data_IF_995247586331
#
_entry.id   IF_995247586331
#
_cell.length_a   1.000
_cell.length_b   1.000
_cell.length_c   1.000
_cell.angle_alpha   90.00
_cell.angle_beta   90.00
_cell.angle_gamma   90.00
#
_symmetry.space_group_name_H-M   'P 1'
#
loop_
_entity.id
_entity.type
_entity.pdbx_description
1 polymer ?
#
# COMPACT_ATOMS: atom_id res chain seq x y z
N UNK A 1 -78.28 -34.74 -17.93
CA UNK A 1 -77.70 -33.40 -17.02
C UNK A 1 -77.97 -32.31 -18.05
N UNK A 2 -78.85 -31.23 -17.22
CA UNK A 2 -79.11 -29.88 -18.06
C UNK A 2 -78.18 -28.80 -18.13
N UNK A 3 -78.06 -28.13 -19.19
CA UNK A 3 -76.90 -27.06 -19.82
C UNK A 3 -77.23 -26.06 -18.69
N UNK A 4 -77.87 -25.73 -18.12
CA UNK A 4 -78.07 -24.74 -17.19
C UNK A 4 -77.26 -24.90 -16.13
N UNK A 5 -77.11 -26.17 -15.53
CA UNK A 5 -76.39 -26.61 -14.15
C UNK A 5 -74.96 -26.77 -14.70
N UNK A 6 -74.69 -26.85 -15.90
CA UNK A 6 -73.15 -26.47 -16.67
C UNK A 6 -72.88 -25.64 -16.51
N UNK A 7 -73.64 -24.28 -16.79
CA UNK A 7 -73.00 -22.97 -16.79
C UNK A 7 -73.26 -21.89 -15.36
N UNK A 8 -73.71 -22.71 -14.27
CA UNK A 8 -73.36 -22.67 -13.05
C UNK A 8 -72.69 -22.80 -12.66
N UNK A 9 -72.09 -24.43 -12.71
CA UNK A 9 -71.26 -24.73 -12.66
C UNK A 9 -69.94 -24.20 -13.17
N UNK A 10 -70.31 -23.25 -14.18
CA UNK A 10 -68.78 -23.04 -14.93
C UNK A 10 -68.41 -21.49 -14.62
N UNK A 11 -69.56 -20.76 -14.07
CA UNK A 11 -69.64 -19.53 -13.68
C UNK A 11 -69.53 -19.53 -12.16
N UNK A 12 -69.53 -20.73 -11.05
CA UNK A 12 -68.69 -20.96 -9.80
C UNK A 12 -67.67 -21.41 -9.95
N UNK A 13 -67.18 -21.72 -11.36
CA UNK A 13 -65.30 -22.61 -11.41
C UNK A 13 -65.06 -21.13 -11.21
N UNK A 14 -65.38 -20.28 -12.36
CA UNK A 14 -65.00 -18.51 -12.69
C UNK A 14 -64.86 -18.21 -11.76
N UNK A 15 -65.63 -17.84 -10.60
CA UNK A 15 -65.30 -16.85 -9.60
C UNK A 15 -64.43 -17.63 -8.45
N UNK A 16 -64.09 -18.88 -8.51
CA UNK A 16 -63.17 -19.60 -7.39
C UNK A 16 -61.94 -19.33 -8.13
N UNK A 17 -61.75 -19.50 -9.56
CA UNK A 17 -60.53 -18.77 -10.54
C UNK A 17 -60.17 -18.02 -9.73
N UNK A 18 -60.97 -16.72 -9.76
CA UNK A 18 -60.76 -15.11 -9.64
C UNK A 18 -60.59 -15.11 -7.93
N UNK A 19 -61.04 -15.85 -7.14
CA UNK A 19 -61.03 -15.42 -6.09
C UNK A 19 -59.36 -15.95 -5.43
N UNK A 20 -58.78 -17.39 -6.34
CA UNK A 20 -58.05 -17.93 -5.93
C UNK A 20 -56.53 -17.03 -7.08
N UNK A 21 -56.94 -16.36 -7.78
CA UNK A 21 -56.13 -15.93 -8.58
C UNK A 21 -55.79 -14.24 -7.46
N UNK A 22 -56.96 -13.87 -7.05
CA UNK A 22 -56.59 -12.36 -6.26
C UNK A 22 -55.44 -13.00 -4.63
N UNK A 23 -56.01 -14.19 -4.33
CA UNK A 23 -55.52 -14.84 -3.36
C UNK A 23 -54.02 -14.90 -3.33
N UNK A 24 -53.20 -15.49 -4.43
CA UNK A 24 -52.15 -15.66 -4.85
C UNK A 24 -51.57 -14.46 -5.35
N UNK A 25 -51.98 -13.48 -5.60
CA UNK A 25 -51.97 -12.00 -5.69
C UNK A 25 -50.96 -11.37 -4.48
N UNK A 26 -52.01 -11.21 -3.67
CA UNK A 26 -52.05 -10.83 -1.97
C UNK A 26 -50.90 -11.45 -1.41
N UNK A 27 -50.93 -13.07 -1.39
CA UNK A 27 -49.24 -13.62 -0.89
C UNK A 27 -48.16 -13.69 -1.57
N UNK A 28 -48.36 -13.15 -2.83
CA UNK A 28 -47.04 -12.53 -3.41
C UNK A 28 -46.76 -10.98 -3.26
N UNK A 29 -47.38 -10.37 -2.75
CA UNK A 29 -47.02 -8.93 -2.46
C UNK A 29 -47.33 -8.62 -1.01
N UNK A 30 -47.57 -9.61 0.02
CA UNK A 30 -47.07 -9.80 1.21
C UNK A 30 -45.39 -10.18 1.20
N UNK A 31 -45.32 -11.57 0.34
CA UNK A 31 -43.66 -11.85 0.36
C UNK A 31 -42.64 -10.64 -0.52
N UNK A 32 -43.29 -9.87 -1.29
CA UNK A 32 -42.60 -9.05 -1.55
C UNK A 32 -42.21 -7.30 -0.46
N UNK A 33 -43.36 -7.33 -0.08
CA UNK A 33 -43.22 -6.63 1.37
C UNK A 33 -42.00 -7.43 2.31
N UNK A 34 -42.21 -8.52 2.36
CA UNK A 34 -41.18 -8.95 3.22
C UNK A 34 -39.90 -8.93 2.96
N UNK A 35 -39.73 -9.86 1.90
CA UNK A 35 -38.42 -9.01 0.80
C UNK A 35 -37.51 -7.99 1.00
N UNK A 36 -38.52 -6.89 0.85
CA UNK A 36 -38.04 -5.58 0.68
C UNK A 36 -37.48 -5.21 2.08
N UNK A 37 -38.33 -5.19 2.87
CA UNK A 37 -37.85 -5.26 4.37
C UNK A 37 -36.84 -5.68 4.66
N UNK A 38 -35.97 -7.16 4.33
CA UNK A 38 -35.20 -7.96 4.36
C UNK A 38 -33.59 -6.97 3.85
N UNK A 39 -34.34 -6.78 3.05
CA UNK A 39 -33.02 -6.02 2.06
C UNK A 39 -32.46 -4.65 2.61
N UNK A 40 -33.98 -3.71 2.95
CA UNK A 40 -33.38 -3.09 3.38
C UNK A 40 -32.77 -2.85 4.43
N UNK A 41 -32.67 -3.23 5.84
CA UNK A 41 -32.48 -3.84 6.83
C UNK A 41 -30.96 -4.02 6.64
N UNK A 42 -30.55 -5.43 5.54
CA UNK A 42 -29.23 -5.49 4.98
C UNK A 42 -28.69 -4.31 4.63
N UNK A 43 -29.05 -3.09 3.86
CA UNK A 43 -28.63 -2.73 3.09
C UNK A 43 -28.23 -1.51 4.84
N UNK A 44 -28.94 -1.37 5.42
CA UNK A 44 -29.27 -0.50 6.76
C UNK A 44 -27.96 -0.69 7.26
N UNK A 45 -27.78 -2.75 7.97
CA UNK A 45 -26.65 -2.98 8.55
C UNK A 45 -25.03 -2.73 7.57
N UNK A 46 -24.96 -3.00 6.40
CA UNK A 46 -23.98 -2.02 5.46
C UNK A 46 -23.52 -0.89 5.66
N UNK A 47 -24.70 0.06 5.46
CA UNK A 47 -24.16 1.58 5.66
C UNK A 47 -23.42 1.74 7.00
N UNK A 48 -23.88 1.24 7.87
CA UNK A 48 -22.88 1.45 9.21
C UNK A 48 -21.80 0.28 9.39
N UNK A 49 -21.84 -0.40 9.09
CA UNK A 49 -20.64 -1.14 8.79
C UNK A 49 -19.16 -0.37 7.80
N UNK A 50 -19.71 0.21 6.73
CA UNK A 50 -18.97 0.89 6.17
C UNK A 50 -18.80 2.73 7.06
N UNK A 51 -19.30 2.71 7.81
CA UNK A 51 -19.30 4.05 8.45
C UNK A 51 -17.97 3.71 9.55
N UNK A 52 -18.24 2.67 10.24
CA UNK A 52 -17.69 2.05 11.57
C UNK A 52 -15.86 2.03 10.96
N UNK A 53 -15.89 1.06 9.72
CA UNK A 53 -14.84 0.79 9.53
C UNK A 53 -13.95 2.04 8.53
N UNK A 54 -14.50 3.08 7.92
CA UNK A 54 -14.34 4.09 7.98
C UNK A 54 -13.54 5.50 9.07
N UNK A 55 -14.34 5.14 10.54
CA UNK A 55 -14.26 6.13 11.49
C UNK A 55 -12.47 5.07 12.03
N UNK A 56 -12.57 3.67 11.82
CA UNK A 56 -11.44 2.93 12.52
C UNK A 56 -10.06 2.65 11.61
N UNK A 57 -10.56 2.88 10.44
CA UNK A 57 -8.82 3.13 9.35
C UNK A 57 -8.11 4.88 9.51
N UNK A 58 -9.55 5.69 9.86
CA UNK A 58 -8.86 7.18 10.34
C UNK A 58 -8.41 6.99 11.62
N UNK A 59 -8.42 6.28 12.47
CA UNK A 59 -8.01 6.26 13.89
C UNK A 59 -7.11 5.06 13.79
N UNK A 60 -6.77 4.25 12.84
CA UNK A 60 -6.08 3.46 13.41
C UNK A 60 -4.73 3.26 12.36
N UNK A 61 -4.62 4.26 11.46
CA UNK A 61 -3.42 5.18 9.83
C UNK A 61 -2.13 4.18 10.79
N UNK A 62 -1.34 4.81 11.90
CA UNK A 62 -0.41 4.79 13.17
C UNK A 62 -0.05 3.52 13.07
N UNK A 63 -0.50 2.53 13.19
CA UNK A 63 -0.49 0.97 13.20
C UNK A 63 0.58 0.17 12.01
N UNK A 64 -0.39 0.90 10.87
CA UNK A 64 0.76 -0.14 9.78
C UNK A 64 1.93 0.90 9.20
N UNK A 65 2.87 0.29 9.17
CA UNK A 65 4.15 0.78 8.80
C UNK A 65 4.69 -0.49 7.62
N UNK A 66 5.73 -0.23 7.22
CA UNK A 66 7.06 -0.66 6.32
C UNK A 66 8.06 -1.40 7.30
N UNK A 67 8.57 -2.38 6.92
CA UNK A 67 9.98 -2.85 7.85
C UNK A 67 11.09 -1.55 7.64
N UNK A 68 11.93 -2.19 8.45
CA UNK A 68 13.14 -1.00 8.29
C UNK A 68 14.00 -1.74 7.12
N UNK A 69 14.42 -0.69 6.64
CA UNK A 69 15.38 -1.13 5.54
C UNK A 69 16.85 -1.41 6.54
N UNK A 70 17.55 -1.76 6.30
CA UNK A 70 18.68 -2.37 6.64
C UNK A 70 20.02 -2.00 5.70
N UNK A 71 20.35 -0.81 5.67
CA UNK A 71 21.29 0.09 4.97
C UNK A 71 22.55 -0.60 5.07
N UNK A 72 22.85 -0.91 6.12
CA UNK A 72 24.41 -1.58 6.55
C UNK A 72 24.98 -2.93 5.91
N UNK A 73 23.40 -4.00 5.75
CA UNK A 73 23.41 -5.86 5.03
C UNK A 73 23.71 -5.34 3.33
N UNK A 74 22.99 -4.28 2.96
CA UNK A 74 22.86 -4.07 1.39
C UNK A 74 24.51 -3.99 1.17
N UNK A 75 25.26 -2.91 1.93
CA UNK A 75 26.80 -2.95 1.94
C UNK A 75 27.72 -4.52 2.11
N UNK A 76 26.79 -5.12 2.85
CA UNK A 76 27.88 -6.48 2.82
C UNK A 76 26.97 -7.73 1.68
N UNK A 77 26.45 -7.10 0.55
CA UNK A 77 26.35 -8.48 -0.12
C UNK A 77 27.17 -8.42 -1.31
N UNK A 78 27.37 -9.45 -1.12
CA UNK A 78 28.85 -9.69 -2.27
C UNK A 78 28.88 -9.58 -3.94
N UNK A 79 29.75 -8.48 -4.31
CA UNK A 79 29.52 -8.63 -5.75
C UNK A 79 29.56 -9.80 -6.64
N UNK A 80 28.28 -9.74 -7.78
CA UNK A 80 28.03 -10.74 -8.36
C UNK A 80 29.46 -11.31 -9.28
N UNK A 81 29.17 -12.48 -9.53
CA UNK A 81 30.33 -13.40 -9.94
C UNK A 81 31.26 -13.00 -11.11
N UNK A 82 31.55 -12.80 -12.70
CA UNK A 82 31.59 -12.18 -13.50
C UNK A 82 31.65 -14.11 -14.08
N UNK A 83 30.36 -14.41 -15.19
CA UNK A 83 30.73 -15.35 -15.81
C UNK A 83 32.06 -15.79 -16.32
N UNK A 84 32.64 -17.58 -16.72
CA UNK A 84 34.10 -17.55 -17.19
C UNK A 84 33.41 -18.48 -18.75
N UNK A 85 34.33 -17.80 -19.67
CA UNK A 85 33.90 -18.75 -20.79
C UNK A 85 34.47 -20.06 -20.97
N UNK A 86 33.23 -21.16 -20.83
CA UNK A 86 33.27 -22.48 -20.84
C UNK A 86 33.01 -22.92 -22.46
N UNK A 87 34.34 -23.93 -22.69
CA UNK A 87 34.32 -24.71 -23.85
C UNK A 87 34.18 -25.90 -23.44
N UNK A 88 33.20 -26.56 -22.71
CA UNK A 88 32.63 -27.76 -22.20
C UNK A 88 31.90 -28.54 -23.52
N UNK A 89 31.32 -27.53 -23.95
CA UNK A 89 30.42 -28.56 -25.41
C UNK A 89 31.61 -28.54 -26.01
N UNK A 90 32.43 -27.58 -26.62
CA UNK A 90 33.26 -27.56 -27.84
C UNK A 90 34.24 -29.07 -27.36
N UNK A 91 34.38 -28.80 -26.33
CA UNK A 91 35.66 -30.23 -26.07
C UNK A 91 34.55 -31.59 -25.84
N UNK A 92 33.55 -31.60 -25.20
CA UNK A 92 32.55 -32.96 -25.89
C UNK A 92 32.42 -33.37 -27.29
N UNK A 93 32.21 -32.35 -27.99
CA UNK A 93 32.21 -32.50 -29.19
C UNK A 93 33.65 -32.80 -30.21
N UNK A 94 34.27 -32.24 -29.81
CA UNK A 94 35.79 -32.89 -30.12
C UNK A 94 36.24 -33.61 -29.96
N UNK A 95 36.17 -34.12 -28.78
CA UNK A 95 36.48 -35.52 -28.04
C UNK A 95 35.96 -36.79 -28.92
N UNK A 96 34.37 -36.45 -29.00
CA UNK A 96 33.29 -37.14 -30.03
C UNK A 96 33.60 -37.26 -31.30
N UNK A 97 34.20 -35.96 -31.81
CA UNK A 97 34.86 -36.45 -33.41
C UNK A 97 36.16 -37.43 -33.49
N UNK A 98 36.97 -36.80 -32.47
CA UNK A 98 38.17 -37.50 -32.12
C UNK A 98 38.05 -39.04 -31.88
N UNK A 99 37.61 -39.62 -31.36
CA UNK A 99 37.25 -41.03 -31.00
C UNK A 99 36.06 -41.60 -31.85
N UNK A 100 35.70 -40.88 -32.61
CA UNK A 100 34.63 -41.42 -34.00
C UNK A 100 35.34 -42.60 -35.09
N UNK A 101 34.95 -44.06 -34.44
CA UNK A 101 35.12 -44.84 -35.64
C UNK A 101 33.76 -45.37 -36.48
N UNK A 102 34.44 -45.62 -37.31
CA UNK A 102 33.12 -45.87 -38.69
C UNK A 102 32.74 -47.26 -38.35
N UNK A 103 31.35 -47.79 -38.26
CA UNK A 103 30.44 -49.32 -37.88
C UNK A 103 30.96 -50.06 -38.88
N UNK A 104 30.64 -51.38 -39.81
CA UNK A 104 30.34 -52.36 -40.58
C UNK A 104 29.58 -51.65 -41.54
N UNK A 105 28.32 -51.14 -41.01
CA UNK A 105 27.20 -50.65 -42.06
C UNK A 105 27.37 -48.99 -42.76
N UNK A 106 28.49 -48.35 -42.04
CA UNK A 106 29.08 -47.16 -42.38
C UNK A 106 30.12 -47.21 -43.20
N UNK A 107 30.93 -47.61 -43.29
CA UNK A 107 31.60 -48.56 -44.26
C UNK A 107 31.22 -49.02 -45.51
N UNK A 108 30.21 -50.18 -45.38
CA UNK A 108 29.63 -50.80 -46.49
C UNK A 108 28.41 -49.71 -47.35
N UNK A 109 28.03 -48.67 -46.68
CA UNK A 109 27.12 -47.67 -47.49
C UNK A 109 28.21 -46.40 -48.20
N UNK A 110 29.10 -46.53 -47.68
CA UNK A 110 29.96 -45.17 -48.05
C UNK A 110 29.41 -43.84 -47.20
N UNK A 111 28.91 -44.47 -46.00
CA UNK A 111 28.52 -42.74 -45.29
C UNK A 111 29.42 -41.96 -44.18
N UNK A 112 30.51 -42.79 -44.11
CA UNK A 112 31.70 -42.27 -43.07
C UNK A 112 31.78 -40.76 -43.49
N UNK A 113 32.48 -40.23 -45.11
CA UNK A 113 32.25 -39.28 -45.19
C UNK A 113 31.08 -37.90 -44.35
N UNK A 114 29.81 -38.32 -44.63
CA UNK A 114 28.80 -37.59 -43.92
C UNK A 114 28.68 -37.57 -42.69
N UNK A 115 29.30 -39.04 -42.29
CA UNK A 115 29.22 -38.82 -40.40
C UNK A 115 29.99 -37.87 -40.25
N UNK A 116 31.39 -38.02 -40.46
CA UNK A 116 32.55 -37.28 -40.13
C UNK A 116 32.26 -35.50 -39.95
N UNK A 117 31.53 -35.30 -41.69
CA UNK A 117 31.32 -34.04 -41.70
C UNK A 117 30.02 -33.36 -40.68
N UNK A 118 29.23 -34.47 -40.34
CA UNK A 118 28.19 -33.97 -39.09
C UNK A 118 28.65 -33.66 -38.12
N UNK A 119 29.68 -34.77 -37.71
CA UNK A 119 30.57 -34.32 -36.34
C UNK A 119 31.09 -32.78 -36.71
N UNK A 120 32.03 -32.78 -37.30
CA UNK A 120 32.83 -31.33 -37.69
C UNK A 120 31.83 -30.02 -37.37
N UNK A 121 30.73 -30.63 -38.00
CA UNK A 121 29.44 -29.51 -38.28
C UNK A 121 28.58 -29.69 -36.47
N UNK A 122 29.03 -30.29 -35.75
CA UNK A 122 28.36 -30.75 -34.39
C UNK A 122 29.74 -29.55 -33.30
N UNK A 123 30.86 -29.62 -33.74
CA UNK A 123 31.93 -28.95 -33.07
C UNK A 123 31.37 -27.34 -33.12
N UNK A 124 30.90 -27.11 -34.29
CA UNK A 124 31.26 -25.49 -34.88
C UNK A 124 29.42 -25.35 -33.63
N UNK A 125 28.34 -25.93 -34.31
CA UNK A 125 27.25 -25.39 -33.36
C UNK A 125 27.50 -25.86 -31.94
N UNK A 126 28.44 -26.75 -30.99
CA UNK A 126 29.02 -26.30 -29.95
C UNK A 126 29.70 -25.69 -29.76
N UNK A 127 30.20 -25.19 -30.25
CA UNK A 127 31.14 -23.98 -30.47
C UNK A 127 30.30 -22.54 -30.13
N UNK A 128 29.23 -22.51 -31.07
CA UNK A 128 28.29 -21.53 -31.00
C UNK A 128 27.42 -21.23 -29.93
N UNK A 129 26.90 -23.03 -29.19
CA UNK A 129 26.46 -22.40 -28.22
C UNK A 129 26.99 -22.45 -26.48
N UNK A 130 28.29 -23.04 -26.54
CA UNK A 130 28.94 -22.18 -25.61
C UNK A 130 28.92 -20.76 -25.65
N UNK A 131 29.14 -20.51 -27.06
CA UNK A 131 29.13 -19.09 -26.78
C UNK A 131 27.70 -17.91 -26.71
N UNK A 132 26.88 -19.01 -27.08
CA UNK A 132 25.59 -18.26 -26.45
C UNK A 132 24.95 -17.99 -25.04
N UNK A 133 25.77 -19.51 -24.50
CA UNK A 133 25.60 -19.55 -22.79
C UNK A 133 26.02 -18.33 -22.68
N UNK A 134 27.32 -18.21 -22.78
CA UNK A 134 28.65 -17.09 -22.30
C UNK A 134 27.53 -15.95 -21.86
N UNK A 135 27.58 -15.68 -23.38
CA UNK A 135 26.99 -14.16 -23.71
C UNK A 135 25.73 -14.19 -22.63
N UNK A 136 24.29 -15.23 -22.78
CA UNK A 136 23.22 -15.00 -22.03
C UNK A 136 23.78 -15.25 -20.52
N UNK A 137 24.43 -15.24 -19.47
CA UNK A 137 25.20 -14.98 -18.63
C UNK A 137 26.08 -13.61 -18.02
N UNK A 138 26.74 -13.63 -19.50
CA UNK A 138 27.56 -12.07 -19.00
C UNK A 138 26.34 -11.68 -19.26
N UNK A 139 25.15 -11.35 -19.70
CA UNK A 139 24.06 -9.85 -20.14
C UNK A 139 23.61 -10.40 -18.72
N UNK A 140 23.13 -11.15 -17.87
CA UNK A 140 22.79 -11.62 -16.46
C UNK A 140 23.42 -10.98 -15.82
N UNK A 141 24.72 -11.43 -16.00
CA UNK A 141 25.25 -10.77 -14.55
C UNK A 141 25.87 -9.21 -15.11
N UNK A 142 25.68 -8.91 -16.31
CA UNK A 142 25.72 -7.24 -16.64
C UNK A 142 24.75 -6.20 -15.82
N UNK A 143 23.46 -7.05 -15.64
CA UNK A 143 21.92 -6.45 -14.87
C UNK A 143 22.60 -6.68 -13.52
N UNK A 144 23.05 -7.42 -13.35
CA UNK A 144 22.96 -7.90 -11.68
C UNK A 144 24.14 -7.15 -10.90
N UNK A 145 25.12 -6.61 -11.40
CA UNK A 145 26.24 -5.96 -10.87
C UNK A 145 26.09 -4.50 -11.26
N UNK A 146 25.32 -4.27 -12.10
CA UNK A 146 24.70 -2.82 -12.56
C UNK A 146 23.82 -2.45 -11.12
N UNK A 147 22.79 -2.88 -11.05
CA UNK A 147 21.90 -3.23 -9.79
C UNK A 147 22.34 -3.24 -8.17
N UNK A 148 23.53 -3.99 -8.34
CA UNK A 148 24.55 -3.97 -6.97
C UNK A 148 25.28 -3.06 -6.83
N UNK A 149 25.74 -2.08 -7.91
CA UNK A 149 26.53 -1.26 -7.70
C UNK A 149 25.39 -0.10 -7.54
N UNK A 150 24.43 0.02 -7.73
CA UNK A 150 23.25 0.85 -7.75
C UNK A 150 22.70 0.58 -6.26
N UNK A 151 22.79 -0.10 -5.39
CA UNK A 151 22.25 -0.32 -4.43
C UNK A 151 23.27 0.07 -3.01
N UNK A 152 24.41 0.02 -3.81
CA UNK A 152 25.44 -0.01 -2.35
C UNK A 152 25.81 2.23 -2.82
N UNK A 153 25.69 2.21 -3.75
CA UNK A 153 25.80 3.67 -4.17
C UNK A 153 25.09 4.34 -3.26
N UNK A 154 23.65 3.92 -3.18
CA UNK A 154 23.05 4.92 -2.75
C UNK A 154 22.75 4.85 -1.30
N UNK A 155 23.33 3.25 -1.20
CA UNK A 155 23.68 3.11 0.93
C UNK A 155 24.51 3.48 1.02
N UNK A 156 25.84 3.84 0.65
CA UNK A 156 26.89 4.29 1.29
C UNK A 156 26.55 6.09 1.47
N UNK A 157 25.54 6.28 0.33
CA UNK A 157 25.51 7.78 0.40
C UNK A 157 24.19 8.20 1.29
N UNK A 158 23.27 7.48 1.59
CA UNK A 158 22.77 7.61 2.86
C UNK A 158 22.70 7.36 4.19
N UNK A 159 23.93 6.21 4.25
CA UNK A 159 24.68 6.32 5.48
C UNK A 159 25.56 7.24 5.90
N UNK A 160 26.01 8.03 5.17
CA UNK A 160 26.85 9.70 4.83
C UNK A 160 26.36 10.66 5.33
N UNK A 161 24.68 10.81 5.30
CA UNK A 161 23.80 11.78 5.47
C UNK A 161 23.51 12.61 4.17
N UNK A 162 23.60 12.04 2.69
CA UNK A 162 23.40 12.60 1.64
C UNK A 162 21.72 13.20 1.46
N UNK A 163 21.97 14.62 1.69
CA UNK A 163 20.32 15.00 1.46
C UNK A 163 19.90 14.29 0.31
N UNK A 164 20.21 14.28 -1.01
CA UNK A 164 19.89 14.01 -2.30
C UNK A 164 19.48 12.18 -2.35
N UNK A 165 20.30 11.71 -1.45
CA UNK A 165 20.00 10.16 -1.47
C UNK A 165 19.06 9.72 -0.90
N UNK A 166 19.08 10.62 -0.10
CA UNK A 166 17.28 10.48 1.61
C UNK A 166 16.34 10.85 0.43
N UNK A 167 16.26 11.70 -0.09
CA UNK A 167 15.20 12.08 -0.84
C UNK A 167 14.75 11.04 -1.82
N UNK A 168 15.56 10.67 -3.25
CA UNK A 168 15.92 9.59 -3.79
C UNK A 168 15.02 8.23 -3.23
N UNK A 169 15.72 7.73 -2.29
CA UNK A 169 15.42 6.68 -1.42
C UNK A 169 13.89 6.75 -1.12
N UNK A 170 13.39 7.76 -0.59
CA UNK A 170 11.73 7.98 -0.16
C UNK A 170 10.82 7.87 -1.29
N UNK A 171 11.21 8.93 -2.02
CA UNK A 171 10.30 8.48 -3.64
C UNK A 171 10.87 7.05 -4.42
N UNK A 172 11.47 6.10 -3.55
CA UNK A 172 11.21 4.83 -4.29
C UNK A 172 10.57 3.50 -3.79
N UNK A 173 10.35 4.33 -2.51
CA UNK A 173 9.23 3.37 -1.65
C UNK A 173 8.11 3.53 -1.76
N UNK A 174 7.36 4.49 -2.10
CA UNK A 174 6.21 4.50 -2.53
C UNK A 174 5.18 4.51 -0.79
N UNK A 175 5.65 5.01 -0.16
CA UNK A 175 5.32 4.48 1.26
C UNK A 175 4.37 5.45 1.79
N UNK A 176 3.38 5.98 1.06
CA UNK A 176 2.66 7.06 1.34
C UNK A 176 1.31 7.60 0.36
N UNK A 177 1.15 6.34 -0.57
CA UNK A 177 -0.06 6.14 -1.25
C UNK A 177 -1.40 6.47 -0.92
N UNK A 178 -1.74 5.61 0.25
CA UNK A 178 -2.70 5.91 0.94
C UNK A 178 -2.97 7.10 1.92
N UNK A 179 -2.20 7.36 2.54
CA UNK A 179 -2.20 8.65 3.02
C UNK A 179 -2.35 9.93 1.99
N UNK A 180 -2.20 9.86 0.88
CA UNK A 180 -2.03 10.55 -0.39
C UNK A 180 -3.42 10.47 -0.81
N UNK A 181 -4.17 8.98 -0.73
CA UNK A 181 -5.08 8.72 -1.09
C UNK A 181 -6.40 9.61 -0.29
N UNK A 182 -6.09 9.51 0.94
CA UNK A 182 -6.93 10.61 1.62
C UNK A 182 -7.06 12.03 1.72
N UNK A 183 -6.45 12.34 0.56
CA UNK A 183 -6.24 13.65 0.20
C UNK A 183 -5.12 14.56 0.20
N UNK A 184 -3.90 14.22 0.99
CA UNK A 184 -2.82 14.66 1.68
C UNK A 184 -1.49 14.62 0.83
N UNK A 185 -1.17 16.08 0.19
CA UNK A 185 0.13 16.35 0.48
C UNK A 185 1.23 16.05 0.70
N UNK A 186 2.23 15.21 1.14
CA UNK A 186 3.52 15.59 1.54
C UNK A 186 4.72 16.02 0.62
N UNK A 187 5.24 17.20 1.39
CA UNK A 187 6.28 17.75 1.29
C UNK A 187 7.79 17.14 2.39
N UNK A 188 9.07 16.63 1.39
CA UNK A 188 10.13 16.16 1.81
C UNK A 188 10.99 17.86 1.90
N UNK A 189 11.61 17.65 3.28
CA UNK A 189 12.74 18.75 3.49
C UNK A 189 13.70 18.61 4.21
N UNK A 190 15.15 18.50 3.99
CA UNK A 190 16.43 17.95 4.40
C UNK A 190 16.72 19.26 5.21
N UNK A 191 16.80 19.86 6.10
CA UNK A 191 17.64 21.61 6.80
C UNK A 191 19.38 21.13 6.70
N UNK A 192 19.23 21.96 7.00
CA UNK A 192 20.64 22.16 7.53
C UNK A 192 20.86 21.67 9.09
N UNK A 193 22.24 20.65 8.79
CA UNK A 193 22.34 19.40 10.23
C UNK A 193 21.53 18.30 9.48
N UNK A 194 21.23 18.22 8.78
CA UNK A 194 20.39 16.28 8.32
C UNK A 194 19.40 16.42 8.31
N UNK A 195 18.86 17.03 9.46
CA UNK A 195 17.12 16.28 10.19
C UNK A 195 16.38 16.98 9.18
N UNK A 196 15.82 15.66 8.73
CA UNK A 196 14.26 15.31 7.36
C UNK A 196 13.07 16.02 8.83
N UNK A 197 12.58 16.94 7.56
CA UNK A 197 11.37 17.12 8.10
C UNK A 197 10.07 16.59 6.84
N UNK A 198 9.08 15.96 6.95
CA UNK A 198 8.01 15.80 5.77
C UNK A 198 6.82 16.74 6.76
N UNK A 199 6.27 17.80 6.16
CA UNK A 199 5.10 18.52 5.75
C UNK A 199 3.97 18.00 5.12
N UNK A 200 2.91 17.52 5.87
CA UNK A 200 1.80 16.72 5.85
C UNK A 200 0.51 17.61 5.99
N UNK A 201 -0.06 17.84 4.26
CA UNK A 201 -1.52 18.94 4.40
C UNK A 201 -2.51 17.71 4.66
N UNK A 202 -3.18 17.80 5.86
CA UNK A 202 -4.46 17.00 6.16
C UNK A 202 -5.41 16.73 5.54
N UNK A 203 -6.17 17.94 5.26
CA UNK A 203 -7.37 18.23 4.67
C UNK A 203 -8.38 17.66 5.55
N UNK A 204 -8.28 17.58 7.01
CA UNK A 204 -9.28 17.06 7.93
C UNK A 204 -10.61 17.10 7.81
N UNK A 205 -11.17 18.38 7.37
CA UNK A 205 -12.46 18.24 6.60
C UNK A 205 -13.35 17.30 5.73
N UNK A 206 -12.48 17.10 5.11
CA UNK A 206 -12.95 16.41 3.82
C UNK A 206 -12.89 14.73 3.94
N UNK A 207 -12.35 14.60 5.07
CA UNK A 207 -12.21 12.77 5.45
C UNK A 207 -12.62 12.77 6.26
N UNK A 208 -12.89 13.28 6.95
CA UNK A 208 -13.94 13.07 8.40
C UNK A 208 -15.04 13.37 8.13
N UNK A 209 -15.97 11.91 8.17
CA UNK A 209 -17.68 12.03 8.32
C UNK A 209 -18.06 13.14 9.07
N UNK A 210 -19.02 13.95 8.57
CA UNK A 210 -19.89 15.17 9.28
C UNK A 210 -21.40 14.39 10.12
N UNK A 211 -21.73 13.04 9.34
CA UNK A 211 -22.81 12.45 10.20
C UNK A 211 -22.02 11.73 10.56
N UNK A 212 -22.96 10.74 11.83
CA UNK A 212 -22.66 9.45 12.72
C UNK A 212 -23.97 8.49 12.18
N UNK A 213 -23.67 7.52 11.70
CA UNK A 213 -24.46 6.11 11.05
C UNK A 213 -24.64 5.49 12.03
N UNK A 214 -26.30 4.78 12.46
CA UNK A 214 -26.11 3.79 14.26
C UNK A 214 -27.32 3.15 13.31
N UNK A 215 -27.33 2.13 14.04
CA UNK A 215 -28.74 0.86 13.89
C UNK A 215 -29.67 1.42 15.30
N UNK A 216 -31.09 1.61 14.72
CA UNK A 216 -31.69 1.71 15.77
C UNK A 216 -32.42 0.43 16.27
N UNK A 217 -32.81 -0.07 17.17
CA UNK A 217 -33.63 -1.37 18.23
C UNK A 217 -34.18 -2.33 16.83
N UNK A 218 -34.57 -1.41 16.07
CA UNK A 218 -35.52 -1.94 15.03
C UNK A 218 -34.73 -2.42 13.48
N UNK A 219 -33.36 -2.35 13.68
CA UNK A 219 -32.33 -2.49 12.63
C UNK A 219 -32.50 -1.74 11.56
N UNK A 220 -33.29 -0.48 11.81
CA UNK A 220 -33.24 0.37 10.81
C UNK A 220 -32.43 1.79 10.88
N UNK A 221 -31.81 2.22 9.79
CA UNK A 221 -30.55 3.23 9.77
C UNK A 221 -31.05 4.48 10.52
N UNK A 222 -30.42 4.66 11.09
CA UNK A 222 -30.43 6.01 11.89
C UNK A 222 -28.98 7.07 11.61
N UNK A 223 -29.22 7.89 10.92
CA UNK A 223 -28.13 9.01 10.51
C UNK A 223 -28.68 10.00 11.48
N UNK A 224 -27.50 10.66 11.99
CA UNK A 224 -27.29 12.57 13.16
C UNK A 224 -26.26 12.75 12.42
N UNK A 225 -26.40 14.07 12.48
CA UNK A 225 -25.22 15.21 12.36
C UNK A 225 -24.56 15.11 13.24
N UNK A 226 -23.01 15.13 12.81
CA UNK A 226 -22.22 14.86 14.24
C UNK A 226 -21.69 16.16 15.07
N UNK A 227 -21.57 15.98 16.14
CA UNK A 227 -21.70 16.85 17.10
C UNK A 227 -20.12 17.46 17.15
N UNK A 228 -19.58 18.88 17.10
CA UNK A 228 -18.83 19.70 16.87
C UNK A 228 -17.38 18.73 17.35
N UNK A 229 -17.94 18.39 18.56
CA UNK A 229 -16.66 18.42 19.91
C UNK A 229 -16.20 16.91 19.37
N UNK A 230 -17.31 15.96 18.92
CA UNK A 230 -16.90 14.70 18.47
C UNK A 230 -16.52 14.62 17.46
N UNK A 231 -16.42 15.36 16.21
CA UNK A 231 -15.84 15.64 14.88
C UNK A 231 -13.96 16.43 15.70
N UNK A 232 -13.93 17.05 16.32
CA UNK A 232 -12.77 17.68 16.49
C UNK A 232 -12.02 16.54 17.37
N UNK A 233 -12.88 15.26 18.04
CA UNK A 233 -11.63 14.36 18.66
C UNK A 233 -11.26 13.63 17.52
N UNK A 234 -12.53 13.07 16.52
CA UNK A 234 -11.90 12.52 15.35
C UNK A 234 -10.60 13.17 15.01
N UNK A 235 -10.76 14.15 14.53
CA UNK A 235 -10.13 15.36 13.83
C UNK A 235 -8.23 15.19 13.99
N UNK A 236 -8.45 15.53 16.03
CA UNK A 236 -7.56 15.28 16.77
C UNK A 236 -6.63 13.98 16.38
N UNK A 237 -7.60 12.78 17.01
CA UNK A 237 -6.50 11.53 17.02
C UNK A 237 -6.26 10.72 15.19
N UNK A 238 -6.85 11.46 13.84
CA UNK A 238 -6.29 11.17 12.80
C UNK A 238 -5.37 12.19 12.18
N UNK A 239 -5.44 13.07 12.79
CA UNK A 239 -3.87 14.25 12.75
C UNK A 239 -2.82 13.43 13.61
N UNK A 240 -2.72 13.13 14.34
CA UNK A 240 -1.21 12.37 15.21
C UNK A 240 -1.76 11.06 15.17
N UNK A 241 -2.46 10.43 14.65
CA UNK A 241 -2.18 9.07 13.93
C UNK A 241 -1.19 9.25 12.35
N UNK A 242 -1.53 10.21 11.34
CA UNK A 242 -1.46 10.75 10.34
C UNK A 242 0.30 11.02 10.46
N UNK A 243 0.84 11.99 11.65
CA UNK A 243 1.62 12.42 12.14
C UNK A 243 2.44 11.48 12.17
N UNK A 244 2.32 10.27 13.37
CA UNK A 244 2.81 8.76 13.92
C UNK A 244 3.07 8.22 12.48
N UNK A 245 2.29 7.58 11.89
CA UNK A 245 2.52 7.00 10.47
C UNK A 245 3.71 7.86 9.76
N UNK A 246 3.97 8.66 9.16
CA UNK A 246 4.42 9.07 8.80
C UNK A 246 5.74 9.09 9.33
N UNK A 247 6.07 9.69 10.74
CA UNK A 247 7.55 9.28 11.40
C UNK A 247 7.90 8.15 11.41
N UNK A 248 6.95 7.17 11.62
CA UNK A 248 6.87 6.09 11.14
C UNK A 248 7.89 5.21 10.09
N UNK A 249 7.12 5.37 9.01
CA UNK A 249 7.94 5.59 7.87
C UNK A 249 9.09 6.22 7.29
N UNK A 250 9.36 7.04 7.66
CA UNK A 250 10.63 7.98 7.36
C UNK A 250 11.78 7.10 8.27
N UNK A 251 11.20 6.86 9.10
CA UNK A 251 12.37 5.99 10.25
C UNK A 251 12.70 4.65 9.93
N UNK A 252 11.97 4.27 9.07
CA UNK A 252 11.68 2.52 8.50
C UNK A 252 12.60 2.71 7.45
N UNK A 253 12.61 3.81 6.14
CA UNK A 253 13.24 4.07 5.44
C UNK A 253 14.97 4.42 5.30
N UNK A 254 14.96 5.29 6.03
CA UNK A 254 15.98 5.84 6.59
C UNK A 254 17.01 5.56 7.88
N UNK A 255 18.07 5.71 8.27
CA UNK A 255 18.67 5.13 9.52
C UNK A 255 18.65 6.22 10.41
N UNK A 256 18.33 7.52 10.00
CA UNK A 256 18.46 8.49 10.71
C UNK A 256 17.35 7.96 12.58
N UNK A 257 17.80 8.93 13.50
CA UNK A 257 17.63 8.56 14.79
C UNK A 257 16.21 9.34 15.10
N UNK A 258 16.10 10.59 14.45
CA UNK A 258 14.93 11.58 14.53
C UNK A 258 14.33 12.29 12.75
N UNK A 259 13.48 12.43 13.11
CA UNK A 259 12.50 13.08 12.06
C UNK A 259 11.33 14.17 12.46
N UNK A 260 11.48 14.94 12.16
CA UNK A 260 10.19 15.86 12.25
C UNK A 260 9.14 15.97 11.13
N UNK A 261 7.86 15.71 11.45
CA UNK A 261 6.83 15.68 11.10
C UNK A 261 5.36 17.02 11.70
N UNK A 262 5.29 17.84 10.42
CA UNK A 262 4.33 19.11 10.64
C UNK A 262 3.15 18.86 9.81
N UNK A 263 2.55 18.72 10.73
CA UNK A 263 0.73 18.63 9.87
C UNK A 263 0.00 20.29 9.78
N UNK A 264 -0.13 19.99 8.36
CA UNK A 264 -0.73 21.53 7.78
C UNK A 264 -1.79 21.36 7.78
N UNK A 265 -3.45 21.74 8.23
CA UNK A 265 -4.66 22.19 7.45
C UNK A 265 -5.09 23.99 7.77
N UNK A 266 -5.96 23.98 7.20
CA UNK A 266 -7.05 25.20 6.81
C UNK A 266 -7.48 25.51 7.99
N UNK A 267 -7.12 26.51 8.58
CA UNK A 267 -6.93 26.81 9.67
C UNK A 267 -7.62 28.54 9.88
N UNK A 268 -8.85 29.13 10.49
CA UNK A 268 -9.34 30.52 10.59
C UNK A 268 -8.07 31.12 11.36
N UNK A 269 -7.04 32.49 10.34
CA UNK A 269 -6.31 33.55 11.24
C UNK A 269 -7.10 34.27 11.46
N UNK A 270 -7.48 34.36 12.45
CA UNK A 270 -8.45 35.48 13.23
C UNK A 270 -7.80 36.81 13.15
N UNK A 271 -6.93 37.09 12.74
CA UNK A 271 -6.19 38.68 12.06
C UNK A 271 -6.84 39.13 10.57
N UNK A 272 -6.76 38.06 9.94
CA UNK A 272 -7.03 38.38 8.40
C UNK A 272 -8.68 38.01 8.07
N UNK A 273 -9.02 36.62 9.26
CA UNK A 273 -10.47 36.53 9.17
C UNK A 273 -11.13 35.15 7.84
N UNK A 274 -9.28 35.31 7.22
CA UNK A 274 -9.56 33.80 6.11
C UNK A 274 -9.16 32.44 6.73
N UNK A 275 -9.73 31.83 5.79
CA UNK A 275 -9.17 30.41 6.13
C UNK A 275 -7.38 29.86 5.33
N UNK A 276 -6.68 29.60 6.18
CA UNK A 276 -5.00 29.91 5.26
C UNK A 276 -4.77 28.09 6.07
N UNK A 277 -3.65 27.96 5.12
CA UNK A 277 -3.16 26.61 5.27
C UNK A 277 -2.02 26.51 6.60
N UNK A 278 -2.04 26.26 7.72
CA UNK A 278 -1.00 26.56 8.68
C UNK A 278 -1.10 25.31 9.78
N UNK A 279 0.24 25.62 10.18
CA UNK A 279 1.28 24.06 10.91
C UNK A 279 0.02 24.13 11.87
N UNK A 280 -0.63 22.51 12.80
CA UNK A 280 -1.50 22.34 13.68
C UNK A 280 -1.07 21.52 14.48
N UNK A 281 0.03 20.72 14.00
CA UNK A 281 1.23 20.16 14.50
C UNK A 281 2.34 20.18 14.43
N UNK A 282 3.37 20.11 14.99
CA UNK A 282 4.66 20.11 14.74
C UNK A 282 5.25 19.02 15.42
N UNK A 283 6.07 17.62 15.30
CA UNK A 283 6.71 16.58 16.40
C UNK A 283 7.76 16.36 16.09
N UNK A 284 8.88 16.35 17.05
CA UNK A 284 9.40 15.30 16.22
C UNK A 284 9.68 13.99 16.49
N UNK A 285 9.52 12.88 15.66
CA UNK A 285 9.95 11.56 16.13
C UNK A 285 11.37 10.77 16.63
N UNK A 286 12.09 10.19 17.46
CA UNK A 286 13.16 9.80 17.78
C UNK A 286 12.61 8.31 17.96
N UNK A 287 13.19 7.49 17.10
CA UNK A 287 13.17 6.03 16.57
C UNK A 287 13.46 5.40 18.33
N UNK A 288 14.35 5.57 19.28
CA UNK A 288 13.78 4.98 20.54
C UNK A 288 12.65 4.89 21.18
N UNK A 289 11.94 6.12 21.04
CA UNK A 289 11.06 6.28 21.67
C UNK A 289 9.83 5.83 21.10
N UNK A 290 9.21 5.63 19.40
CA UNK A 290 8.82 5.43 18.89
C UNK A 290 8.62 3.38 18.94
N UNK A 291 9.59 2.89 19.15
CA UNK A 291 10.30 1.41 19.58
C UNK A 291 9.61 1.46 20.31
N UNK A 292 9.42 2.07 21.44
CA UNK A 292 9.22 2.05 22.82
C UNK A 292 7.30 1.65 23.15
N UNK A 293 6.94 2.31 22.05
CA UNK A 293 5.24 2.42 22.07
C UNK A 293 4.12 1.20 21.73
N UNK A 294 3.14 1.00 22.29
CA UNK A 294 2.69 -0.05 22.04
C UNK A 294 1.42 0.29 20.69
N UNK A 295 2.15 0.60 19.66
CA UNK A 295 1.08 1.07 18.27
C UNK A 295 -0.50 0.18 18.19
N UNK A 296 -0.82 -0.18 18.99
CA UNK A 296 -1.70 -1.30 18.57
C UNK A 296 -2.90 -0.88 19.65
N UNK A 297 -2.59 0.01 20.68
CA UNK A 297 -3.19 0.16 21.86
C UNK A 297 -3.40 1.38 22.42
N UNK A 298 -2.06 2.14 21.61
CA UNK A 298 -2.09 3.65 22.00
C UNK A 298 -3.09 4.74 22.04
N UNK A 299 -3.47 5.77 22.46
CA UNK A 299 -4.22 6.84 21.90
C UNK A 299 -3.23 7.73 21.08
N UNK A 300 -3.07 7.73 19.94
CA UNK A 300 -2.07 8.53 19.03
C UNK A 300 -2.25 10.64 19.39
N UNK A 301 -3.10 10.57 19.96
CA UNK A 301 -3.06 12.17 20.46
C UNK A 301 -2.57 12.09 21.74
N UNK A 302 -2.40 11.45 22.59
CA UNK A 302 -1.93 11.36 23.68
C UNK A 302 -0.39 11.01 23.79
N UNK A 303 -0.07 9.89 22.81
CA UNK A 303 0.79 9.58 22.55
C UNK A 303 2.05 10.36 22.19
N UNK A 304 1.72 11.62 21.40
CA UNK A 304 2.74 13.13 21.45
C UNK A 304 3.07 13.46 22.53
N UNK A 305 2.51 13.26 23.69
CA UNK A 305 3.33 14.49 25.06
C UNK A 305 4.84 13.04 25.36
N UNK A 306 5.06 11.69 24.50
CA UNK A 306 6.07 11.18 25.06
C UNK A 306 6.98 12.19 23.58
N UNK A 307 6.88 12.93 23.13
CA UNK A 307 7.71 13.75 22.44
C UNK A 307 7.95 15.51 22.62
N UNK A 308 8.98 15.70 21.49
CA UNK A 308 9.23 17.19 22.05
C UNK A 308 7.98 17.39 20.74
N UNK A 309 6.77 17.95 21.04
CA UNK A 309 5.79 18.39 20.04
C UNK A 309 5.18 19.79 20.06
N UNK A 310 5.10 20.55 19.14
CA UNK A 310 4.20 22.07 19.57
C UNK A 310 2.11 21.26 18.89
N UNK A 311 1.67 21.18 19.73
CA UNK A 311 0.05 21.12 19.33
C UNK A 311 -0.63 21.98 20.29
N UNK A 312 -1.70 22.67 19.56
CA UNK A 312 -2.72 23.59 20.07
C UNK A 312 -4.23 22.91 19.72
N UNK A 313 -5.05 22.27 20.84
CA UNK A 313 -6.49 21.53 20.85
C UNK A 313 -7.05 22.12 21.81
N UNK A 314 -8.52 22.33 21.33
CA UNK A 314 -9.67 22.45 22.30
C UNK A 314 -10.44 21.39 21.65
N UNK A 315 -11.31 20.52 22.49
CA UNK A 315 -12.98 19.55 21.86
C UNK A 315 -14.08 20.95 21.62
N UNK A 316 -13.84 21.91 21.92
CA UNK A 316 -14.78 22.80 21.32
C UNK A 316 -14.55 23.81 19.95
N UNK A 317 -13.29 23.72 19.93
CA UNK A 317 -12.93 24.52 19.06
C UNK A 317 -11.85 23.84 17.74
N UNK A 318 -11.34 22.79 18.37
CA UNK A 318 -10.55 22.22 17.37
C UNK A 318 -9.29 22.46 17.51
N UNK A 319 -8.33 22.58 16.23
CA UNK A 319 -6.68 22.70 16.39
C UNK A 319 -6.71 24.32 16.24
N UNK A 320 -5.54 24.79 16.22
CA UNK A 320 -5.26 26.06 16.32
C UNK A 320 -3.95 26.34 15.50
N UNK A 321 -3.60 27.22 15.37
CA UNK A 321 -2.52 27.63 14.36
C UNK A 321 -1.19 27.62 15.66
N UNK A 322 -0.09 27.03 15.23
CA UNK A 322 1.37 26.38 15.97
C UNK A 322 2.19 26.75 15.19
N UNK A 323 3.51 27.34 15.91
CA UNK A 323 4.89 26.93 15.48
C UNK A 323 5.38 25.94 15.00
N UNK A 324 6.18 26.05 14.10
CA UNK A 324 6.63 24.62 14.08
C UNK A 324 7.76 24.64 14.47
N UNK A 325 8.29 22.71 14.56
CA UNK A 325 9.61 23.05 15.49
C UNK A 325 10.87 23.50 14.51
N UNK A 326 11.66 23.96 15.29
CA UNK A 326 13.10 24.42 14.65
C UNK A 326 14.11 23.61 14.58
N UNK A 327 14.02 23.05 13.32
CA UNK A 327 14.93 21.39 13.21
C UNK A 327 16.40 21.99 13.76
N UNK A 328 16.68 22.86 13.64
CA UNK A 328 18.47 23.52 14.51
C UNK A 328 18.27 23.02 15.78
N UNK A 329 17.48 22.69 16.21
CA UNK A 329 17.75 22.67 18.12
C UNK A 329 17.73 20.56 18.33
N UNK A 330 17.26 20.24 16.57
CA UNK A 330 17.64 19.18 16.81
C UNK A 330 19.02 18.42 15.57
N UNK A 331 19.67 19.41 14.86
CA UNK A 331 21.10 18.80 14.42
C UNK A 331 21.81 18.53 15.29
N UNK A 332 22.27 17.04 14.68
CA UNK A 332 23.36 16.80 14.90
C UNK A 332 25.00 17.11 14.91
N UNK A 333 25.09 17.60 16.16
CA UNK A 333 26.35 18.16 16.21
C UNK A 333 27.65 17.09 15.37
N UNK A 334 27.82 17.12 14.86
CA UNK A 334 28.93 16.46 13.78
C UNK A 334 30.12 16.64 14.52
#
# INVERSE_FOLDING_TARGET
MGWKGTVRSLQASARRSERNAHRRQRELEKRQKEYAKMEALEQAAYEVEVYENHVDIILSMHKECAEAVKWKRLLSNPEPRQPLKSGTLEQEATHAAATYHPNFWARLFKLEARQRAALKSKIGAAQAEDERRYQAQLDEWKTAHTEWAEERDIAIRILDGDRQAKLDAIEAFESFAEISHLGSAIQMIVHEGGVLEAKVAIHGSDVIPTEIKSLLKSGKLSTKAMPAGRFNELHQDYVCSCALRVGRELLAILPDDLVIVTALDNVLNSSTGHMEEQPILSVAFSRPTVDGLNLETIDPSDAMKNFVHNMSFKKGAGFSAVAALDARRFAVTV
#
